data_IF_081438962635
#
_entry.id   IF_081438962635
#
_cell.length_a   1.000
_cell.length_b   1.000
_cell.length_c   1.000
_cell.angle_alpha   90.00
_cell.angle_beta   90.00
_cell.angle_gamma   90.00
#
_symmetry.space_group_name_H-M   'P 1'
#
loop_
_entity.id
_entity.type
_entity.pdbx_description
1 polymer ?
#
# COMPACT_ATOMS: atom_id res chain seq x y z
N UNK A 1 1.05 -46.25 -23.74
CA UNK A 1 1.40 -44.88 -23.76
C UNK A 1 0.97 -43.72 -23.14
N UNK A 2 -0.54 -44.01 -23.11
CA UNK A 2 -1.27 -42.89 -21.92
C UNK A 2 -0.70 -43.01 -20.49
N UNK A 3 -0.98 -44.70 -20.39
CA UNK A 3 -1.09 -44.90 -18.80
C UNK A 3 0.25 -44.47 -18.09
N UNK A 4 1.44 -44.59 -19.24
CA UNK A 4 2.81 -44.16 -18.48
C UNK A 4 2.90 -42.56 -18.74
N UNK A 5 2.27 -41.88 -19.05
CA UNK A 5 2.31 -40.35 -19.03
C UNK A 5 1.38 -40.60 -18.11
N UNK A 6 0.24 -40.56 -17.45
CA UNK A 6 -1.03 -40.54 -16.25
C UNK A 6 -0.14 -41.12 -15.28
N UNK A 7 1.13 -42.22 -15.17
CA UNK A 7 1.86 -43.04 -14.42
C UNK A 7 2.83 -42.02 -13.67
N UNK A 8 3.60 -41.45 -14.75
CA UNK A 8 4.88 -40.29 -14.66
C UNK A 8 3.95 -39.00 -14.28
N UNK A 9 2.68 -38.24 -14.15
CA UNK A 9 2.20 -37.82 -13.89
C UNK A 9 1.60 -37.55 -12.34
N UNK A 10 0.96 -39.13 -12.00
CA UNK A 10 0.71 -39.04 -10.67
C UNK A 10 2.04 -39.46 -9.97
N UNK A 11 3.16 -39.89 -10.22
CA UNK A 11 4.64 -40.32 -9.34
C UNK A 11 4.73 -38.46 -9.29
N UNK A 12 4.75 -38.17 -10.52
CA UNK A 12 5.45 -36.17 -10.55
C UNK A 12 4.47 -35.55 -8.99
N UNK A 13 3.20 -35.91 -9.33
CA UNK A 13 2.33 -35.40 -7.80
C UNK A 13 2.65 -36.35 -7.02
N UNK A 14 2.74 -37.25 -6.70
CA UNK A 14 3.25 -37.63 -5.43
C UNK A 14 4.96 -37.67 -4.58
N UNK A 15 5.62 -37.32 -5.31
CA UNK A 15 6.79 -36.65 -5.33
C UNK A 15 7.16 -35.46 -4.24
N UNK A 16 6.01 -34.59 -3.94
CA UNK A 16 5.86 -33.65 -3.35
C UNK A 16 5.19 -33.50 -1.98
N UNK A 17 4.65 -34.39 -1.14
CA UNK A 17 4.30 -34.29 0.04
C UNK A 17 4.81 -34.75 1.27
N UNK A 18 6.16 -35.45 1.48
CA UNK A 18 6.80 -35.18 2.23
C UNK A 18 7.69 -34.26 2.51
N UNK A 19 7.08 -33.43 3.84
CA UNK A 19 8.03 -32.34 4.26
C UNK A 19 8.73 -32.70 5.37
N UNK A 20 10.27 -32.87 4.96
CA UNK A 20 10.88 -33.03 6.02
C UNK A 20 11.17 -32.04 7.27
N UNK A 21 10.83 -33.11 8.20
CA UNK A 21 11.35 -31.66 9.93
C UNK A 21 12.22 -31.03 9.61
N UNK A 22 13.33 -30.89 9.11
CA UNK A 22 14.95 -30.36 8.82
C UNK A 22 14.29 -29.28 7.73
N UNK A 23 13.74 -29.26 6.60
CA UNK A 23 13.41 -28.45 6.01
C UNK A 23 12.38 -27.39 6.47
N UNK A 24 11.18 -28.15 6.88
CA UNK A 24 10.22 -27.05 8.00
C UNK A 24 11.08 -26.84 8.77
N UNK A 25 11.67 -26.94 10.13
CA UNK A 25 12.11 -26.12 10.40
C UNK A 25 13.45 -24.89 9.92
N UNK A 26 13.93 -25.33 8.80
CA UNK A 26 14.99 -24.15 8.26
C UNK A 26 13.65 -23.41 7.73
N UNK A 27 12.82 -23.65 7.25
CA UNK A 27 11.86 -22.50 6.92
C UNK A 27 11.08 -21.62 8.36
N UNK A 28 10.99 -22.10 9.25
CA UNK A 28 10.66 -21.85 10.02
C UNK A 28 11.16 -20.94 11.23
N UNK A 29 12.68 -21.24 10.96
CA UNK A 29 13.96 -20.85 12.12
C UNK A 29 14.56 -19.40 10.84
N UNK A 30 14.15 -19.45 9.72
CA UNK A 30 15.18 -18.06 8.56
C UNK A 30 14.51 -17.39 9.23
N UNK A 31 15.75 -16.55 10.29
CA UNK A 31 15.21 -15.22 10.88
C UNK A 31 15.36 -13.97 10.65
N UNK A 32 16.14 -14.09 8.96
CA UNK A 32 15.75 -12.63 8.12
C UNK A 32 14.24 -12.34 8.28
N UNK A 33 13.57 -13.30 7.90
CA UNK A 33 11.75 -13.33 8.02
C UNK A 33 11.41 -13.13 9.28
N UNK A 34 11.27 -13.35 9.90
CA UNK A 34 10.52 -13.96 11.72
C UNK A 34 10.11 -13.34 12.49
N UNK A 35 10.95 -12.23 12.35
CA UNK A 35 10.02 -11.35 13.88
C UNK A 35 8.94 -10.58 12.97
N UNK A 36 9.14 -9.79 11.80
CA UNK A 36 8.15 -9.18 11.06
C UNK A 36 8.40 -9.12 9.54
N UNK A 37 8.88 -9.65 9.25
CA UNK A 37 9.57 -10.18 7.58
C UNK A 37 8.25 -9.76 6.30
N UNK A 38 8.89 -10.11 5.08
CA UNK A 38 7.79 -10.58 4.05
C UNK A 38 7.38 -11.80 4.76
N UNK A 39 5.82 -12.33 4.50
CA UNK A 39 4.91 -12.71 4.52
C UNK A 39 5.17 -14.32 2.95
N UNK A 40 6.03 -15.13 3.33
CA UNK A 40 6.23 -16.09 2.54
C UNK A 40 5.77 -17.38 2.19
N UNK A 41 5.72 -18.16 1.23
CA UNK A 41 4.95 -19.27 1.28
C UNK A 41 6.03 -20.49 1.00
N UNK A 42 6.36 -21.64 1.95
CA UNK A 42 6.72 -22.96 1.61
C UNK A 42 7.56 -23.25 0.22
N UNK A 43 6.47 -23.46 -0.50
CA UNK A 43 6.59 -23.41 -2.03
C UNK A 43 7.70 -22.77 -2.65
N UNK A 44 7.53 -21.54 -2.67
CA UNK A 44 8.75 -20.22 -3.00
C UNK A 44 9.66 -20.30 -2.35
N UNK A 45 10.23 -20.74 -0.90
CA UNK A 45 11.78 -20.80 -0.53
C UNK A 45 12.37 -21.70 -0.64
N UNK A 46 11.82 -23.09 -0.27
CA UNK A 46 12.42 -24.68 -0.64
C UNK A 46 13.19 -24.38 -1.79
N UNK A 47 12.71 -24.36 -2.85
CA UNK A 47 13.59 -24.44 -3.99
C UNK A 47 15.23 -23.97 -4.18
N UNK A 48 14.93 -22.59 -3.76
CA UNK A 48 16.01 -21.74 -3.44
C UNK A 48 16.74 -22.35 -2.37
N UNK A 49 16.45 -22.68 -1.20
CA UNK A 49 17.66 -23.12 -0.22
C UNK A 49 18.37 -24.65 -0.79
N UNK A 50 17.79 -25.55 -1.58
CA UNK A 50 17.37 -26.62 -2.36
C UNK A 50 19.01 -26.34 -3.24
N UNK A 51 18.27 -24.97 -4.05
CA UNK A 51 19.92 -24.54 -4.95
C UNK A 51 20.88 -24.17 -4.48
N UNK A 52 20.80 -23.36 -3.23
CA UNK A 52 21.76 -23.31 -2.97
C UNK A 52 22.98 -24.23 -2.32
N UNK A 53 22.77 -25.22 -1.82
CA UNK A 53 22.91 -26.65 -1.15
C UNK A 53 23.74 -27.32 -2.56
N UNK A 54 23.11 -27.48 -3.20
CA UNK A 54 23.62 -28.03 -4.92
C UNK A 54 24.74 -27.30 -5.25
N UNK A 55 24.51 -26.35 -5.56
CA UNK A 55 25.11 -25.22 -6.28
C UNK A 55 26.40 -23.97 -5.02
N UNK A 56 27.45 -24.86 -4.49
CA UNK A 56 28.75 -23.76 -4.02
C UNK A 56 29.23 -22.84 -5.12
N UNK A 57 29.09 -21.57 -4.70
CA UNK A 57 30.10 -20.43 -4.47
C UNK A 57 29.96 -19.96 -6.39
N UNK A 58 28.67 -19.85 -6.65
CA UNK A 58 28.70 -18.96 -8.17
C UNK A 58 29.20 -17.44 -7.69
N UNK A 59 29.91 -16.86 -9.36
CA UNK A 59 30.20 -15.40 -9.13
C UNK A 59 28.60 -14.78 -8.56
N UNK A 60 27.45 -14.80 -8.72
CA UNK A 60 26.09 -14.43 -8.48
C UNK A 60 26.31 -14.03 -6.94
N UNK A 61 26.91 -14.65 -5.83
CA UNK A 61 27.15 -14.40 -4.47
C UNK A 61 27.44 -13.30 -3.84
N UNK A 62 28.65 -13.16 -4.64
CA UNK A 62 28.85 -11.20 -4.82
C UNK A 62 27.91 -10.15 -5.25
N UNK A 63 27.31 -10.39 -6.13
CA UNK A 63 26.38 -9.41 -6.38
C UNK A 63 25.00 -9.44 -5.57
N UNK A 64 24.87 -10.84 -5.14
CA UNK A 64 23.56 -10.67 -3.99
C UNK A 64 24.41 -10.30 -2.71
N UNK A 65 25.51 -10.53 -2.26
CA UNK A 65 25.81 -9.67 -1.34
C UNK A 65 25.78 -8.10 -1.11
N UNK A 66 26.49 -7.73 -2.74
CA UNK A 66 26.25 -6.18 -3.00
C UNK A 66 25.26 -5.45 -2.88
N UNK A 67 24.33 -5.96 -3.54
CA UNK A 67 22.51 -5.73 -3.69
C UNK A 67 22.09 -6.02 -1.79
N UNK A 68 22.29 -6.77 -1.19
CA UNK A 68 21.57 -6.89 0.07
C UNK A 68 22.49 -5.53 0.90
N UNK A 69 23.72 -5.91 1.03
CA UNK A 69 24.36 -4.51 1.58
C UNK A 69 23.74 -3.20 1.38
N UNK A 70 23.41 -2.78 -0.52
CA UNK A 70 22.88 -1.53 -0.57
C UNK A 70 21.33 -1.65 0.02
N UNK A 71 21.11 -2.57 0.20
CA UNK A 71 18.78 -2.69 0.69
C UNK A 71 19.19 -2.23 1.94
N UNK A 72 20.09 -3.30 2.38
CA UNK A 72 20.14 -2.98 3.92
C UNK A 72 20.43 -1.66 4.12
N UNK A 73 21.24 -1.10 3.80
CA UNK A 73 21.79 0.15 4.54
C UNK A 73 20.66 1.15 4.03
N UNK A 74 19.86 1.13 2.84
CA UNK A 74 19.03 2.18 2.66
C UNK A 74 17.55 1.75 4.08
N UNK A 75 17.41 0.27 4.09
CA UNK A 75 16.29 0.08 5.34
C UNK A 75 16.60 0.56 6.48
N UNK A 76 17.88 0.67 6.95
CA UNK A 76 18.45 0.95 8.19
C UNK A 76 18.54 2.75 8.35
N UNK A 77 18.88 3.44 7.17
CA UNK A 77 19.07 4.44 7.09
C UNK A 77 17.12 4.98 7.14
N UNK A 78 16.25 4.70 6.46
CA UNK A 78 14.52 5.02 6.38
C UNK A 78 14.51 4.76 8.36
N UNK A 79 14.59 3.93 8.67
CA UNK A 79 14.49 3.38 10.32
C UNK A 79 15.16 4.31 10.77
N UNK A 80 16.75 4.27 11.20
CA UNK A 80 17.14 5.53 11.77
C UNK A 80 17.17 7.00 11.64
N UNK A 81 17.41 7.36 10.69
CA UNK A 81 16.77 8.51 10.34
C UNK A 81 15.84 9.33 10.08
N UNK A 82 14.91 8.66 9.26
CA UNK A 82 14.06 9.04 8.91
C UNK A 82 12.60 9.15 9.58
N UNK A 83 12.51 7.78 10.15
CA UNK A 83 11.28 6.95 11.24
C UNK A 83 10.79 7.22 12.39
N UNK A 84 12.81 7.46 12.69
CA UNK A 84 12.74 7.72 14.47
C UNK A 84 12.34 9.36 14.41
N UNK A 85 12.93 9.78 13.55
CA UNK A 85 12.99 11.61 13.32
C UNK A 85 10.97 11.68 13.39
N UNK A 86 10.53 11.29 12.54
CA UNK A 86 8.89 11.63 12.63
C UNK A 86 8.26 11.05 14.07
N UNK A 87 8.80 9.80 14.56
CA UNK A 87 8.21 9.14 15.77
C UNK A 87 8.48 10.19 16.57
N UNK A 88 8.81 10.82 17.04
CA UNK A 88 8.96 12.07 18.01
C UNK A 88 7.44 13.15 18.08
N UNK A 89 7.59 13.38 16.53
CA UNK A 89 6.50 14.34 16.67
C UNK A 89 5.20 13.53 16.41
N UNK A 90 5.22 12.46 16.18
CA UNK A 90 3.90 11.62 15.89
C UNK A 90 3.68 11.28 17.45
N UNK A 91 4.19 10.71 18.54
CA UNK A 91 4.18 10.38 19.51
C UNK A 91 3.73 11.26 20.80
N UNK A 92 4.47 12.38 20.40
CA UNK A 92 3.85 14.17 21.31
C UNK A 92 2.20 14.54 21.16
N UNK A 93 2.43 14.54 19.87
CA UNK A 93 1.01 14.53 19.49
C UNK A 93 -0.20 13.51 19.76
N UNK A 94 0.18 12.06 19.71
CA UNK A 94 -0.92 11.66 20.13
C UNK A 94 -0.86 11.38 21.62
N UNK A 95 0.19 11.19 22.08
CA UNK A 95 0.04 11.71 23.76
C UNK A 95 -0.67 12.87 24.67
N UNK A 96 -0.70 13.91 23.89
CA UNK A 96 -1.56 15.22 23.96
C UNK A 96 -3.17 15.00 23.83
N UNK A 97 -3.11 14.20 23.03
CA UNK A 97 -4.88 13.68 22.61
C UNK A 97 -5.27 12.86 23.10
N UNK A 98 -4.79 11.54 23.44
CA UNK A 98 -5.15 10.61 23.74
C UNK A 98 -5.24 10.81 25.51
N UNK A 99 -5.07 11.88 26.57
CA UNK A 99 -4.96 11.97 27.67
C UNK A 99 -5.60 13.44 27.69
N UNK A 100 -6.80 13.28 26.38
CA UNK A 100 -8.06 14.56 26.40
C UNK A 100 -7.38 16.36 26.32
N UNK A 101 -6.18 16.48 25.93
CA UNK A 101 -6.07 17.56 25.72
C UNK A 101 -6.15 17.46 23.83
N UNK A 102 -6.39 19.03 23.74
CA UNK A 102 -6.73 19.41 22.05
C UNK A 102 -5.22 20.14 21.62
N UNK A 103 -5.17 19.72 20.51
CA UNK A 103 -4.05 20.21 19.01
C UNK A 103 -4.73 21.33 18.57
N UNK A 104 -4.15 22.13 17.95
CA UNK A 104 -4.27 23.53 17.05
C UNK A 104 -4.69 22.54 15.96
N UNK A 105 -4.85 23.20 14.49
CA UNK A 105 -4.71 22.56 13.50
C UNK A 105 -3.67 22.63 12.92
N UNK A 106 -2.53 23.06 13.13
CA UNK A 106 -1.02 22.78 12.64
C UNK A 106 -0.65 21.64 13.22
N UNK A 107 -0.92 21.67 14.44
CA UNK A 107 -0.44 20.19 14.91
C UNK A 107 -1.16 19.01 14.71
N UNK A 108 -2.26 19.17 14.58
CA UNK A 108 -3.05 17.85 14.36
C UNK A 108 -2.48 17.50 13.14
N UNK A 109 -2.34 18.50 12.05
CA UNK A 109 -2.20 18.05 10.76
C UNK A 109 -0.39 17.56 10.91
N UNK A 110 0.28 17.98 11.55
CA UNK A 110 1.79 17.76 11.82
C UNK A 110 1.62 16.53 12.64
N UNK A 111 0.93 16.08 13.84
CA UNK A 111 1.01 15.05 14.11
C UNK A 111 0.48 13.83 13.05
N UNK A 112 -0.85 13.44 12.31
CA UNK A 112 -1.47 12.81 11.65
C UNK A 112 0.31 12.27 10.59
N UNK A 113 0.10 13.35 9.98
CA UNK A 113 1.32 13.11 8.67
C UNK A 113 2.65 12.76 9.09
N UNK A 114 3.31 12.92 10.82
CA UNK A 114 4.46 12.64 11.23
C UNK A 114 4.16 10.92 11.03
N UNK A 115 3.06 10.84 11.63
CA UNK A 115 2.63 8.90 12.33
C UNK A 115 2.54 8.34 10.57
N UNK A 116 1.82 8.77 9.59
CA UNK A 116 1.81 8.28 8.69
C UNK A 116 3.03 8.02 7.77
N UNK A 117 4.19 8.90 8.05
CA UNK A 117 5.87 8.70 7.33
C UNK A 117 6.48 7.68 8.57
N UNK A 118 6.13 7.82 9.08
CA UNK A 118 7.15 7.08 10.49
C UNK A 118 6.28 5.81 10.50
N UNK A 119 5.30 5.18 10.12
CA UNK A 119 4.72 4.03 10.01
C UNK A 119 5.20 3.22 8.69
N UNK A 120 5.17 4.06 7.59
CA UNK A 120 6.12 3.60 6.24
C UNK A 120 7.48 3.24 6.14
N UNK A 121 8.13 4.21 6.91
CA UNK A 121 9.58 4.29 7.11
C UNK A 121 10.12 3.40 7.73
N UNK A 122 9.46 2.98 8.61
CA UNK A 122 9.51 2.22 9.64
C UNK A 122 9.43 0.70 9.46
N UNK A 123 8.12 0.51 8.60
CA UNK A 123 8.04 -1.03 7.84
C UNK A 123 8.53 -0.69 6.97
N UNK A 124 8.71 -0.27 6.00
CA UNK A 124 9.46 -0.24 4.56
C UNK A 124 10.97 -0.80 5.01
N UNK A 125 11.51 0.09 6.17
CA UNK A 125 13.26 -0.05 6.64
C UNK A 125 12.96 -1.44 7.01
N UNK A 126 12.44 -1.84 7.63
CA UNK A 126 12.32 -3.29 8.25
C UNK A 126 12.41 -4.58 7.14
N UNK A 127 11.38 -4.17 6.16
CA UNK A 127 11.15 -5.09 4.95
C UNK A 127 12.58 -4.86 4.24
N UNK A 128 12.81 -3.99 4.05
CA UNK A 128 14.45 -3.64 2.99
C UNK A 128 15.38 -4.56 3.47
N UNK A 129 15.39 -3.98 5.11
CA UNK A 129 16.79 -5.06 5.80
C UNK A 129 16.45 -6.28 5.74
N UNK A 130 15.08 -6.70 6.06
CA UNK A 130 15.47 -8.31 6.02
C UNK A 130 15.75 -8.72 4.49
N UNK A 131 15.34 -8.21 3.49
CA UNK A 131 15.51 -8.70 1.81
C UNK A 131 17.22 -8.42 1.45
N UNK A 132 17.23 -7.23 2.49
CA UNK A 132 19.05 -7.13 2.19
C UNK A 132 19.87 -8.34 2.94
N UNK A 133 19.59 -8.63 4.07
CA UNK A 133 19.69 -9.93 4.95
C UNK A 133 19.65 -11.46 4.21
N UNK A 134 18.29 -11.72 3.61
CA UNK A 134 17.53 -12.72 2.75
C UNK A 134 18.89 -12.72 1.61
N UNK A 135 19.34 -12.00 1.36
CA UNK A 135 20.28 -11.75 -0.27
C UNK A 135 21.87 -11.91 0.08
N UNK A 136 21.97 -12.01 1.34
CA UNK A 136 23.51 -12.42 2.18
C UNK A 136 23.01 -13.45 2.11
N UNK A 137 22.64 -14.76 2.43
CA UNK A 137 22.01 -15.93 2.15
C UNK A 137 21.66 -16.33 0.76
N UNK A 138 21.84 -15.56 -0.30
CA UNK A 138 21.45 -15.97 -1.63
C UNK A 138 20.20 -16.48 -1.60
N UNK A 139 18.99 -15.94 -0.68
CA UNK A 139 17.56 -16.32 -0.47
C UNK A 139 16.93 -14.63 -0.79
N UNK A 140 16.27 -14.94 -2.02
CA UNK A 140 15.30 -13.69 -2.86
C UNK A 140 14.31 -13.83 -1.52
N UNK A 141 13.76 -12.29 -0.97
CA UNK A 141 12.46 -12.70 -0.34
C UNK A 141 11.56 -11.57 -1.04
N UNK A 142 10.09 -12.27 -0.96
CA UNK A 142 9.12 -11.55 -1.60
C UNK A 142 9.04 -10.09 -1.18
N UNK A 143 8.86 -8.59 -2.28
CA UNK A 143 8.98 -7.46 -1.90
C UNK A 143 7.22 -7.07 -1.15
N UNK A 144 7.39 -6.35 -0.04
CA UNK A 144 6.19 -6.09 1.02
C UNK A 144 5.95 -4.35 0.78
N UNK A 145 6.56 -3.62 0.28
CA UNK A 145 5.91 -1.94 -0.25
C UNK A 145 6.24 -2.07 -1.49
N UNK A 146 5.59 -1.27 -2.38
CA UNK A 146 5.97 -0.25 -4.00
C UNK A 146 5.32 1.03 -3.81
N UNK A 147 6.24 1.94 -3.56
CA UNK A 147 5.74 3.14 -3.20
C UNK A 147 4.39 3.36 -2.75
N UNK A 148 3.64 3.33 -2.03
CA UNK A 148 2.03 3.17 -1.51
C UNK A 148 1.40 4.63 -1.83
N UNK A 149 2.28 5.40 -1.21
CA UNK A 149 1.39 6.73 -1.15
C UNK A 149 1.36 7.64 -2.47
N UNK A 150 2.05 6.72 -3.84
CA UNK A 150 1.95 6.94 -5.46
C UNK A 150 -0.01 6.86 -5.58
N UNK A 151 -0.31 5.72 -5.00
CA UNK A 151 -1.55 5.54 -5.11
C UNK A 151 -3.16 6.20 -5.50
N UNK A 152 -3.36 6.12 -7.19
CA UNK A 152 -4.37 7.13 -7.15
C UNK A 152 -5.72 6.64 -6.66
N UNK A 153 -5.75 5.09 -6.00
CA UNK A 153 -7.03 4.79 -5.37
C UNK A 153 -6.28 3.54 -4.72
N UNK A 154 -7.59 3.00 -3.71
CA UNK A 154 -7.53 2.38 -2.17
C UNK A 154 -7.12 0.86 -2.79
N UNK A 155 -7.61 0.85 -3.99
CA UNK A 155 -7.21 -0.77 -4.63
C UNK A 155 -6.05 -0.90 -4.97
N UNK A 156 -5.36 0.36 -5.52
CA UNK A 156 -3.91 0.47 -5.71
C UNK A 156 -3.04 0.73 -4.43
N UNK A 157 -3.40 1.00 -3.48
CA UNK A 157 -3.19 1.08 -2.03
C UNK A 157 -2.33 0.02 -1.93
N UNK A 158 -3.70 -0.68 -1.34
CA UNK A 158 -3.19 -2.06 -1.66
C UNK A 158 -2.31 -2.96 -1.87
N UNK A 159 -2.15 -2.99 -3.00
CA UNK A 159 -1.23 -3.47 -3.68
C UNK A 159 -0.18 -3.26 -4.03
N UNK A 160 0.00 -2.26 -3.23
CA UNK A 160 1.44 -1.01 -2.88
C UNK A 160 1.83 -1.41 -1.47
N UNK A 161 0.90 -1.77 -0.61
CA UNK A 161 1.39 -1.61 1.01
C UNK A 161 1.35 -3.19 1.83
N UNK A 162 1.97 -3.47 2.13
CA UNK A 162 1.81 -4.91 2.74
C UNK A 162 1.89 -5.77 2.14
N UNK A 163 2.24 -6.10 0.57
CA UNK A 163 1.62 -7.01 -0.99
C UNK A 163 1.71 -8.23 -0.20
N UNK A 164 2.88 -8.84 0.55
CA UNK A 164 3.01 -10.43 1.22
C UNK A 164 1.19 -10.83 2.14
N UNK A 165 1.19 -9.89 3.04
CA UNK A 165 -0.28 -9.65 3.87
C UNK A 165 -1.50 -10.06 2.74
N UNK A 166 -1.16 -8.93 1.80
CA UNK A 166 -2.63 -8.60 0.93
C UNK A 166 -2.50 -9.93 0.26
N UNK A 167 -1.23 -10.94 -0.62
CA UNK A 167 -1.32 -12.54 -0.89
C UNK A 167 -1.55 -12.98 -0.12
N UNK A 168 -1.26 -13.28 1.85
CA UNK A 168 -1.58 -14.19 2.38
C UNK A 168 -3.25 -14.24 2.22
N UNK A 169 -3.83 -12.69 3.13
CA UNK A 169 -5.13 -13.30 2.78
C UNK A 169 -6.05 -13.37 1.76
N UNK A 170 -5.48 -12.81 0.81
CA UNK A 170 -6.11 -13.59 -0.71
C UNK A 170 -6.66 -14.50 -1.13
N UNK A 171 -5.36 -15.26 -0.56
CA UNK A 171 -4.60 -17.25 -0.82
C UNK A 171 -5.79 -17.11 0.42
N UNK A 172 -5.73 -17.22 1.07
CA UNK A 172 -6.14 -18.20 2.59
C UNK A 172 -7.56 -17.49 2.99
N UNK A 173 -8.21 -16.60 3.15
CA UNK A 173 -9.02 -15.66 3.34
C UNK A 173 -10.40 -15.16 2.11
N UNK A 174 -10.07 -14.51 0.80
CA UNK A 174 -10.72 -14.05 0.03
C UNK A 174 -11.12 -14.97 -1.12
N UNK A 175 -10.61 -16.46 -1.49
CA UNK A 175 -10.14 -17.42 -2.49
C UNK A 175 -11.22 -18.06 -1.85
N UNK A 176 -10.90 -18.66 -0.29
CA UNK A 176 -11.78 -19.48 0.20
C UNK A 176 -13.38 -19.09 0.29
N UNK A 177 -13.66 -18.06 0.42
CA UNK A 177 -14.90 -17.23 0.36
C UNK A 177 -15.57 -17.59 -0.83
N UNK A 178 -14.99 -17.80 -1.87
CA UNK A 178 -15.89 -18.14 -3.38
C UNK A 178 -15.96 -16.88 -4.08
N UNK A 179 -16.92 -17.30 -4.62
CA UNK A 179 -17.79 -16.00 -5.38
C UNK A 179 -16.97 -15.39 -6.83
N UNK A 180 -16.12 -16.25 -6.94
CA UNK A 180 -14.88 -15.97 -8.57
C UNK A 180 -14.52 -16.47 -9.17
N UNK A 181 -15.15 -17.72 -9.19
CA UNK A 181 -14.71 -19.02 -10.08
C UNK A 181 -15.63 -19.85 -11.28
N UNK A 182 -17.04 -19.05 -11.61
CA UNK A 182 -17.62 -19.82 -12.54
C UNK A 182 -17.74 -18.94 -13.92
N UNK A 183 -16.95 -18.98 -14.75
CA UNK A 183 -16.90 -18.25 -15.74
C UNK A 183 -17.84 -18.98 -16.46
N UNK A 184 -18.54 -20.03 -16.76
CA UNK A 184 -19.02 -20.74 -17.60
C UNK A 184 -20.67 -19.59 -17.78
N UNK A 185 -21.10 -19.25 -16.71
CA UNK A 185 -22.45 -18.23 -16.43
C UNK A 185 -22.63 -16.81 -16.63
N UNK A 186 -21.27 -16.25 -17.01
CA UNK A 186 -21.07 -14.62 -16.84
C UNK A 186 -21.63 -14.05 -17.27
N UNK A 187 -22.32 -14.72 -18.36
CA UNK A 187 -23.40 -14.09 -19.59
C UNK A 187 -24.89 -13.53 -18.74
N UNK A 188 -25.11 -14.25 -17.61
CA UNK A 188 -26.55 -14.10 -16.82
C UNK A 188 -26.06 -13.03 -16.07
N UNK A 189 -27.07 -12.19 -16.34
CA UNK A 189 -27.54 -10.92 -15.20
C UNK A 189 -27.54 -11.19 -13.92
N UNK A 190 -28.74 -12.34 -13.56
CA UNK A 190 -27.82 -12.38 -12.58
C UNK A 190 -27.29 -13.19 -11.52
N UNK A 191 -26.54 -14.28 -12.29
CA UNK A 191 -25.70 -14.36 -12.17
C UNK A 191 -23.95 -13.65 -11.43
N UNK A 192 -24.08 -12.43 -12.71
CA UNK A 192 -23.31 -11.45 -12.87
C UNK A 192 -23.80 -10.67 -11.09
N UNK A 193 -24.88 -9.93 -10.97
CA UNK A 193 -25.29 -9.55 -9.70
C UNK A 193 -24.96 -10.18 -8.77
N UNK A 194 -25.08 -11.61 -8.41
CA UNK A 194 -24.57 -12.17 -7.12
C UNK A 194 -23.26 -12.62 -7.15
N UNK A 195 -22.49 -12.55 -7.91
CA UNK A 195 -20.95 -12.74 -7.97
C UNK A 195 -20.30 -11.09 -7.32
N UNK A 196 -20.99 -9.67 -7.95
CA UNK A 196 -21.03 -8.76 -7.24
C UNK A 196 -20.99 -8.60 -5.97
N UNK A 197 -22.18 -9.04 -5.41
CA UNK A 197 -22.32 -9.09 -3.91
C UNK A 197 -21.52 -9.53 -3.40
N UNK A 198 -21.17 -10.94 -3.52
CA UNK A 198 -20.06 -11.83 -2.95
C UNK A 198 -18.48 -10.95 -3.05
N UNK A 199 -18.46 -10.45 -4.25
CA UNK A 199 -17.35 -9.62 -4.15
C UNK A 199 -17.09 -8.48 -3.09
N UNK A 200 -18.22 -7.78 -3.08
CA UNK A 200 -18.52 -6.59 -1.61
C UNK A 200 -18.32 -7.55 -0.83
N UNK A 201 -18.69 -8.64 -0.39
CA UNK A 201 -18.97 -9.20 1.11
C UNK A 201 -17.25 -8.86 1.56
N UNK A 202 -16.66 -10.24 0.41
CA UNK A 202 -15.27 -10.70 0.55
C UNK A 202 -14.15 -9.81 0.50
N UNK A 203 -14.43 -8.70 0.01
CA UNK A 203 -13.55 -7.27 0.07
C UNK A 203 -13.80 -6.46 1.85
N UNK A 204 -14.70 -6.35 1.81
CA UNK A 204 -15.12 -5.94 3.39
C UNK A 204 -14.75 -7.06 4.41
N UNK A 205 -14.96 -8.63 4.87
CA UNK A 205 -14.99 -9.45 5.28
C UNK A 205 -13.77 -9.46 5.23
N UNK A 206 -12.53 -9.73 4.42
CA UNK A 206 -11.06 -9.72 4.59
C UNK A 206 -10.58 -8.65 5.09
N UNK A 207 -11.02 -7.53 4.99
CA UNK A 207 -10.34 -5.69 5.34
C UNK A 207 -10.73 -5.76 7.27
N UNK A 208 -12.04 -6.21 7.50
CA UNK A 208 -12.29 -6.16 8.75
C UNK A 208 -11.85 -7.28 9.49
N UNK A 209 -11.60 -8.17 8.66
CA UNK A 209 -10.90 -9.10 9.74
C UNK A 209 -9.04 -9.32 10.10
N UNK A 210 -8.67 -8.30 8.82
CA UNK A 210 -7.56 -7.54 8.75
C UNK A 210 -7.10 -6.28 9.54
N UNK A 211 -8.31 -5.42 10.27
CA UNK A 211 -8.36 -4.86 11.28
C UNK A 211 -8.26 -5.80 12.85
N UNK A 212 -8.99 -6.65 12.80
CA UNK A 212 -9.18 -8.08 13.94
C UNK A 212 -7.95 -8.36 13.61
N UNK A 213 -6.74 -8.43 13.08
CA UNK A 213 -5.51 -9.58 13.05
C UNK A 213 -4.23 -8.50 13.88
N UNK A 214 -4.55 -7.34 13.34
CA UNK A 214 -3.63 -6.09 13.83
C UNK A 214 -4.05 -5.89 15.44
N UNK A 215 -5.23 -6.07 16.51
CA UNK A 215 -5.16 -6.40 17.76
C UNK A 215 -6.64 -5.94 17.96
N UNK A 216 -6.76 -5.84 19.23
CA UNK A 216 -8.79 -6.22 19.81
C UNK A 216 -8.98 -4.56 20.10
N UNK A 217 -8.08 -3.93 20.35
CA UNK A 217 -8.91 -2.19 19.95
C UNK A 217 -9.55 -1.78 19.56
N UNK A 218 -10.69 -1.22 19.70
CA UNK A 218 -11.68 -0.47 19.22
C UNK A 218 -11.09 0.59 17.79
N UNK A 219 -9.59 1.19 17.59
CA UNK A 219 -9.59 1.90 16.55
C UNK A 219 -9.06 0.83 15.02
N UNK A 220 -8.50 -0.40 16.10
CA UNK A 220 -8.50 -1.52 14.65
C UNK A 220 -9.92 -1.74 13.83
N UNK A 221 -10.63 -2.06 14.50
CA UNK A 221 -12.39 -2.22 14.00
C UNK A 221 -12.62 -1.24 13.65
N UNK A 222 -12.66 -0.12 13.91
CA UNK A 222 -13.29 1.06 12.96
C UNK A 222 -12.12 1.39 11.85
N UNK A 223 -10.85 1.01 12.00
CA UNK A 223 -9.53 1.07 10.80
C UNK A 223 -10.07 -0.04 9.80
N UNK A 224 -10.91 -1.49 10.23
CA UNK A 224 -11.12 -2.24 9.26
C UNK A 224 -12.51 -1.73 8.56
N UNK A 225 -13.16 -1.39 8.88
CA UNK A 225 -15.04 -1.25 8.37
C UNK A 225 -14.19 -0.10 7.35
N UNK A 226 -13.46 0.80 7.96
CA UNK A 226 -13.94 2.15 6.73
C UNK A 226 -12.50 1.78 5.34
N UNK A 227 -12.02 1.09 5.78
CA UNK A 227 -10.91 0.15 4.71
C UNK A 227 -12.03 -0.82 4.12
N UNK A 228 -12.58 -1.62 4.57
CA UNK A 228 -13.78 -2.28 4.17
C UNK A 228 -14.64 -1.58 3.02
N UNK A 229 -15.23 -0.63 3.82
CA UNK A 229 -16.13 -0.02 3.12
C UNK A 229 -15.77 1.19 1.74
N UNK A 230 -14.61 1.73 1.98
CA UNK A 230 -13.66 2.04 0.84
C UNK A 230 -13.72 1.66 -0.40
N UNK A 231 -13.15 0.41 -0.38
CA UNK A 231 -12.96 -0.73 -1.53
C UNK A 231 -14.00 -1.22 -2.02
N UNK A 232 -15.60 -1.52 -1.06
CA UNK A 232 -16.54 -1.65 -1.89
C UNK A 232 -16.84 -0.33 -2.62
N UNK A 233 -16.60 1.10 -2.16
CA UNK A 233 -17.21 1.75 -2.85
C UNK A 233 -16.57 2.30 -4.12
N UNK A 234 -15.42 2.19 -3.78
CA UNK A 234 -14.18 1.79 -4.97
C UNK A 234 -14.38 1.02 -6.12
N UNK A 235 -15.03 -0.36 -5.68
CA UNK A 235 -15.27 -1.22 -6.41
C UNK A 235 -16.73 -1.23 -7.43
N UNK A 236 -17.66 -0.59 -6.63
CA UNK A 236 -19.06 -0.06 -7.38
C UNK A 236 -18.42 0.97 -8.33
N UNK A 237 -17.72 1.90 -7.92
CA UNK A 237 -17.33 3.48 -8.62
C UNK A 237 -16.86 3.03 -9.90
N UNK A 238 -15.67 1.64 -9.96
CA UNK A 238 -15.37 1.33 -10.94
C UNK A 238 -16.05 0.46 -12.19
N UNK A 239 -17.18 -0.36 -11.53
CA UNK A 239 -18.54 -0.80 -12.53
C UNK A 239 -19.30 0.35 -13.16
N UNK A 240 -19.26 0.94 -12.30
CA UNK A 240 -20.22 2.13 -12.66
C UNK A 240 -19.54 3.12 -13.99
N UNK A 241 -17.97 3.17 -13.96
CA UNK A 241 -17.24 3.84 -15.00
C UNK A 241 -17.14 3.19 -15.90
N UNK A 242 -16.48 1.64 -15.92
CA UNK A 242 -16.25 0.50 -16.78
C UNK A 242 -18.01 0.50 -17.96
N UNK A 243 -19.27 0.40 -17.29
CA UNK A 243 -20.62 0.62 -17.90
C UNK A 243 -20.85 1.82 -18.36
N UNK A 244 -20.52 2.88 -17.97
CA UNK A 244 -20.99 4.54 -18.41
C UNK A 244 -20.20 4.30 -19.83
N UNK A 245 -18.39 3.80 -19.85
CA UNK A 245 -17.88 3.49 -20.90
C UNK A 245 -17.90 2.90 -21.86
N UNK A 246 -18.74 1.89 -21.57
CA UNK A 246 -19.38 0.63 -22.24
C UNK A 246 -20.76 1.07 -23.46
N UNK A 247 -21.45 1.73 -22.55
CA UNK A 247 -22.73 2.37 -23.36
C UNK A 247 -22.02 3.80 -24.36
N UNK A 248 -21.12 4.09 -23.92
CA UNK A 248 -20.70 5.88 -24.68
C UNK A 248 -20.54 4.86 -26.03
N UNK A 249 -19.34 3.78 -26.14
CA UNK A 249 -18.38 3.33 -27.51
C UNK A 249 -19.79 2.41 -27.70
N UNK A 250 -20.37 1.86 -27.62
CA UNK A 250 -21.97 1.39 -28.15
C UNK A 250 -22.43 2.27 -28.98
N UNK A 251 -22.66 3.29 -28.12
CA UNK A 251 -23.47 5.09 -29.02
C UNK A 251 -22.76 5.12 -29.96
N UNK A 252 -21.31 5.25 -30.20
CA UNK A 252 -20.71 5.51 -30.95
C UNK A 252 -20.38 4.73 -31.93
N UNK A 253 -20.40 3.64 -32.04
CA UNK A 253 -20.46 2.39 -33.02
C UNK A 253 -21.64 2.60 -34.03
N UNK A 254 -23.06 3.00 -33.38
CA UNK A 254 -24.11 2.81 -34.00
C UNK A 254 -24.49 3.67 -34.79
N UNK A 255 -23.87 5.24 -34.34
CA UNK A 255 -23.79 6.41 -34.99
C UNK A 255 -23.07 6.03 -36.43
N UNK A 256 -22.01 5.35 -36.38
CA UNK A 256 -20.73 5.08 -37.56
C UNK A 256 -21.46 4.08 -38.59
N UNK A 257 -21.98 3.41 -38.02
CA UNK A 257 -23.28 2.34 -38.96
C UNK A 257 -24.23 2.94 -39.79
N UNK A 258 -25.02 3.87 -38.96
CA UNK A 258 -25.98 4.78 -39.33
C UNK A 258 -25.79 5.52 -40.27
N UNK A 259 -24.76 6.26 -40.19
CA UNK A 259 -24.22 7.41 -41.42
C UNK A 259 -23.41 6.92 -42.49
N UNK A 260 -22.74 5.39 -42.40
CA UNK A 260 -22.64 4.84 -44.02
C UNK A 260 -23.85 4.36 -44.46
N UNK A 261 -25.12 3.99 -43.77
CA UNK A 261 -26.00 2.67 -44.21
C UNK A 261 -27.20 4.35 -45.08
N UNK A 262 -27.15 5.03 -44.07
CA UNK A 262 -28.26 6.18 -44.69
C UNK A 262 -27.66 7.13 -45.69
N UNK A 263 -27.54 6.89 -47.03
CA UNK A 263 -27.13 7.75 -48.08
C UNK A 263 -28.44 7.95 -48.62
N UNK A 264 -29.39 7.67 -48.32
CA UNK A 264 -30.85 7.63 -48.84
C UNK A 264 -32.12 8.48 -47.61
N UNK A 265 -32.45 9.38 -48.39
CA UNK A 265 -33.10 10.67 -47.68
C UNK A 265 -34.40 10.30 -46.86
N UNK A 266 -33.87 10.99 -45.02
CA UNK A 266 -34.87 10.60 -44.33
C UNK A 266 -34.83 12.24 -43.54
N UNK A 267 -36.05 12.98 -43.68
CA UNK A 267 -36.36 13.88 -43.19
C UNK A 267 -35.86 14.10 -41.83
N UNK A 268 -34.67 14.53 -41.09
CA UNK A 268 -34.35 14.68 -39.71
C UNK A 268 -35.23 15.52 -38.96
N UNK A 269 -35.87 15.56 -38.14
CA UNK A 269 -36.43 16.31 -36.73
C UNK A 269 -35.21 17.18 -36.31
N UNK A 270 -34.63 18.54 -36.26
CA UNK A 270 -33.51 19.07 -35.66
C UNK A 270 -33.55 18.99 -34.53
N UNK A 271 -34.51 19.08 -33.56
CA UNK A 271 -34.80 19.33 -32.27
C UNK A 271 -34.21 17.53 -31.41
N UNK A 272 -34.51 16.33 -32.35
CA UNK A 272 -33.92 15.01 -31.48
C UNK A 272 -32.27 14.95 -32.16
N UNK A 273 -31.90 15.78 -33.17
CA UNK A 273 -30.33 15.65 -33.72
C UNK A 273 -29.98 16.71 -32.75
N UNK A 274 -29.93 17.53 -32.77
CA UNK A 274 -29.64 18.65 -31.71
C UNK A 274 -29.08 17.81 -29.88
N UNK A 275 -30.81 17.40 -29.23
CA UNK A 275 -30.78 16.95 -28.27
C UNK A 275 -29.72 15.89 -28.07
N UNK A 276 -29.76 14.73 -29.16
CA UNK A 276 -28.75 13.33 -29.14
C UNK A 276 -26.92 14.24 -29.29
N UNK A 277 -27.24 15.08 -30.25
CA UNK A 277 -25.58 15.70 -30.39
C UNK A 277 -25.34 16.41 -28.77
N UNK A 278 -25.64 17.06 -28.18
CA UNK A 278 -25.75 17.65 -26.50
C UNK A 278 -25.54 16.41 -25.99
N UNK A 279 -26.40 15.81 -25.92
CA UNK A 279 -26.11 14.16 -25.09
C UNK A 279 -25.01 13.55 -25.26
N UNK A 280 -24.36 13.57 -26.61
CA UNK A 280 -22.83 12.68 -26.62
C UNK A 280 -21.84 14.20 -26.10
N UNK A 281 -21.58 14.98 -26.80
CA UNK A 281 -20.95 16.17 -26.26
C UNK A 281 -20.68 15.91 -24.67
N UNK A 282 -21.62 15.70 -24.11
CA UNK A 282 -21.16 15.74 -22.43
C UNK A 282 -20.81 14.68 -21.86
N UNK A 283 -20.70 13.34 -22.52
CA UNK A 283 -20.76 12.14 -22.75
C UNK A 283 -19.15 11.80 -22.66
N UNK A 284 -18.50 12.54 -23.84
CA UNK A 284 -17.17 12.17 -24.77
C UNK A 284 -16.52 13.28 -23.37
N UNK A 285 -17.22 14.45 -23.16
CA UNK A 285 -16.09 15.41 -22.23
C UNK A 285 -15.76 14.83 -20.78
N UNK A 286 -17.28 14.15 -20.57
CA UNK A 286 -16.95 13.03 -18.99
C UNK A 286 -15.87 12.28 -18.87
N UNK A 287 -15.81 11.25 -20.01
CA UNK A 287 -14.68 10.62 -20.49
C UNK A 287 -13.19 11.41 -20.38
N UNK A 288 -13.12 12.36 -21.19
CA UNK A 288 -12.06 13.05 -21.19
C UNK A 288 -11.41 13.33 -19.87
N UNK A 289 -13.06 14.02 -19.18
CA UNK A 289 -12.31 14.59 -17.96
C UNK A 289 -11.79 13.61 -17.03
N UNK A 290 -11.75 12.25 -16.88
CA UNK A 290 -11.37 10.91 -16.48
C UNK A 290 -9.91 10.89 -16.75
N UNK A 291 -9.45 11.10 -17.98
CA UNK A 291 -7.96 10.72 -18.38
C UNK A 291 -7.35 12.01 -17.87
N UNK A 292 -7.79 13.29 -17.53
CA UNK A 292 -6.64 14.23 -17.29
C UNK A 292 -5.93 14.25 -15.79
N UNK A 293 -4.97 15.30 -16.02
CA UNK A 293 -4.53 15.26 -14.72
C UNK A 293 -5.21 15.67 -13.38
N UNK A 294 -5.46 16.20 -13.83
CA UNK A 294 -6.87 17.53 -12.23
C UNK A 294 -7.28 15.91 -11.70
N UNK A 295 -7.80 15.11 -12.77
CA UNK A 295 -8.69 14.43 -12.23
C UNK A 295 -7.40 12.95 -11.18
N UNK A 296 -6.88 12.75 -12.01
CA UNK A 296 -5.60 11.92 -11.32
C UNK A 296 -4.94 12.60 -10.10
N UNK A 297 -4.94 14.32 -9.91
CA UNK A 297 -4.32 14.79 -8.76
C UNK A 297 -5.62 14.62 -8.04
N UNK A 298 -6.84 14.93 -7.78
CA UNK A 298 -7.74 14.63 -6.89
C UNK A 298 -7.97 13.02 -6.63
N UNK A 299 -8.13 11.90 -7.47
CA UNK A 299 -7.92 10.68 -6.85
C UNK A 299 -6.81 10.71 -5.68
N UNK A 300 -5.67 10.80 -6.26
CA UNK A 300 -4.43 10.62 -5.55
C UNK A 300 -4.44 11.51 -4.26
N UNK A 301 -4.72 12.89 -4.22
CA UNK A 301 -5.54 14.02 -2.67
C UNK A 301 -6.49 13.20 -2.12
N UNK A 302 -7.76 12.46 -2.51
CA UNK A 302 -8.55 11.84 -1.78
C UNK A 302 -8.26 10.29 -1.05
N UNK A 303 -7.40 9.53 -1.71
CA UNK A 303 -6.52 8.38 -1.71
C UNK A 303 -5.77 8.65 -0.29
N UNK A 304 -5.08 9.95 -0.57
CA UNK A 304 -3.87 10.17 0.40
C UNK A 304 -4.73 10.72 1.76
N UNK A 305 -5.84 10.67 1.73
CA UNK A 305 -6.10 11.93 2.91
C UNK A 305 -6.91 11.15 3.82
N UNK A 306 -7.71 9.98 2.59
CA UNK A 306 -8.54 8.93 3.32
C UNK A 306 -7.19 8.34 4.31
N UNK A 307 -6.43 7.75 3.59
CA UNK A 307 -5.43 6.63 4.08
C UNK A 307 -4.39 7.57 5.44
N UNK A 308 -4.34 8.84 5.34
CA UNK A 308 -4.02 9.62 6.53
C UNK A 308 -4.83 9.72 7.84
N UNK A 309 -6.06 9.92 7.42
CA UNK A 309 -7.06 9.82 8.43
C UNK A 309 -7.25 8.12 8.91
N UNK A 310 -7.22 7.78 8.44
CA UNK A 310 -7.30 6.28 8.89
C UNK A 310 -6.50 5.84 9.74
N UNK A 311 -5.00 6.39 9.26
CA UNK A 311 -3.93 5.46 10.10
C UNK A 311 -4.16 5.86 11.59
N UNK A 312 -4.78 7.41 11.72
CA UNK A 312 -5.72 7.96 13.26
C UNK A 312 -5.91 7.01 14.28
N UNK A 313 -6.83 5.79 13.73
CA UNK A 313 -7.54 4.92 13.79
C UNK A 313 -6.62 3.86 14.26
N UNK A 314 -5.29 3.86 13.59
CA UNK A 314 -4.41 2.56 13.92
C UNK A 314 -3.63 2.74 14.68
N UNK A 315 -3.68 3.89 15.30
CA UNK A 315 -2.33 4.23 15.99
C UNK A 315 -3.22 4.62 17.42
N UNK A 316 -3.98 5.50 17.63
CA UNK A 316 -4.65 6.17 18.44
C UNK A 316 -4.78 4.64 19.52
N UNK A 317 -4.49 4.98 20.90
CA UNK A 317 -5.21 3.52 21.73
C UNK A 317 -6.26 3.59 21.95
N UNK A 318 -7.10 4.95 22.04
CA UNK A 318 -8.33 5.22 22.58
C UNK A 318 -9.15 6.26 21.35
N UNK A 319 -10.78 5.56 21.19
CA UNK A 319 -10.87 6.48 20.53
C UNK A 319 -11.53 7.98 20.41
N UNK A 320 -11.33 8.55 21.87
CA UNK A 320 -11.04 9.85 22.35
C UNK A 320 -10.46 10.54 21.74
N UNK A 321 -9.27 9.90 21.76
CA UNK A 321 -8.09 10.53 21.09
C UNK A 321 -8.15 10.85 19.31
N UNK A 322 -8.33 9.53 18.91
CA UNK A 322 -8.31 9.69 17.93
C UNK A 322 -9.45 11.09 17.01
N UNK A 323 -10.74 10.99 18.08
CA UNK A 323 -11.81 11.95 17.61
C UNK A 323 -11.11 13.42 18.39
N UNK A 324 -10.35 13.46 19.02
CA UNK A 324 -9.77 14.78 19.34
C UNK A 324 -8.91 15.39 18.20
N UNK A 325 -7.67 14.28 17.70
CA UNK A 325 -6.80 14.97 16.62
C UNK A 325 -8.19 15.02 15.45
N UNK A 326 -8.75 14.09 14.88
CA UNK A 326 -9.62 14.84 14.05
C UNK A 326 -10.57 16.17 14.27
N UNK A 327 -11.05 16.27 15.09
CA UNK A 327 -11.42 17.73 15.42
C UNK A 327 -10.66 18.89 15.76
N UNK A 328 -9.25 18.46 15.79
CA UNK A 328 -7.94 19.67 15.98
C UNK A 328 -7.65 19.77 14.32
N UNK A 329 -7.95 18.84 13.72
CA UNK A 329 -7.46 18.60 11.69
C UNK A 329 -8.59 19.28 11.06
N UNK A 330 -9.49 19.42 11.48
CA UNK A 330 -10.99 20.12 10.89
C UNK A 330 -11.42 21.56 11.78
N UNK A 331 -10.52 21.83 12.40
CA UNK A 331 -10.33 23.00 12.76
C UNK A 331 -12.10 22.88 14.17
N UNK A 332 -12.28 22.12 14.49
CA UNK A 332 -13.65 21.94 14.84
C UNK A 332 -13.94 22.36 16.17
N UNK A 333 -12.58 22.08 17.21
CA UNK A 333 -12.21 22.79 18.15
C UNK A 333 -12.04 24.61 18.12
N UNK A 334 -12.93 25.01 18.70
CA UNK A 334 -12.39 26.49 19.43
C UNK A 334 -11.19 26.78 20.11
N UNK A 335 -9.99 26.47 18.97
CA UNK A 335 -8.90 27.51 19.09
C UNK A 335 -8.77 28.92 18.56
N UNK A 336 -8.20 29.88 19.45
CA UNK A 336 -8.28 30.95 19.22
C UNK A 336 -6.76 31.33 18.27
N UNK A 337 -6.82 30.93 16.67
CA UNK A 337 -6.28 31.10 15.83
C UNK A 337 -5.80 32.36 15.50
N UNK A 338 -6.58 33.50 15.76
CA UNK A 338 -5.83 35.03 15.84
C UNK A 338 -4.81 35.28 16.53
N UNK A 339 -4.21 34.69 17.90
CA UNK A 339 -3.29 35.13 18.69
C UNK A 339 -2.02 34.26 18.96
N UNK A 340 -2.22 33.13 18.63
CA UNK A 340 -0.95 32.18 18.62
C UNK A 340 -0.08 32.64 16.93
N UNK A 341 -1.18 32.62 15.91
CA UNK A 341 -0.33 33.23 14.69
C UNK A 341 0.64 34.63 14.65
N UNK A 342 1.02 35.40 15.83
CA UNK A 342 2.39 36.21 15.61
C UNK A 342 3.08 35.42 16.61
N UNK A 343 3.48 34.42 16.86
CA UNK A 343 4.48 34.07 17.26
C UNK A 343 4.45 32.55 16.51
N UNK A 344 4.86 32.67 15.41
CA UNK A 344 5.71 31.26 14.48
C UNK A 344 6.62 30.36 15.20
N UNK A 345 7.29 30.73 16.32
CA UNK A 345 7.96 29.95 17.03
C UNK A 345 6.36 28.66 18.09
N UNK A 346 5.30 28.82 18.02
CA UNK A 346 4.92 28.36 19.19
C UNK A 346 3.72 27.64 18.50
N UNK A 347 4.13 27.63 17.28
CA UNK A 347 2.64 27.01 16.09
C UNK A 347 2.57 25.39 16.68
N UNK A 348 3.61 24.57 17.08
CA UNK A 348 4.09 23.36 16.71
C UNK A 348 4.66 22.57 18.75
N UNK A 349 4.45 23.81 19.26
CA UNK A 349 5.31 23.95 20.83
C UNK A 349 4.15 22.78 21.26
N UNK A 350 3.11 22.47 21.06
CA UNK A 350 3.20 21.03 22.16
C UNK A 350 3.26 19.98 21.24
N UNK A 351 3.45 19.17 20.35
CA UNK A 351 4.68 18.34 19.73
C UNK A 351 5.95 18.60 19.59
N UNK A 352 6.42 19.49 20.39
CA UNK A 352 7.79 19.44 20.43
C UNK A 352 8.35 19.97 19.01
N UNK A 353 7.57 20.64 18.00
CA UNK A 353 8.02 20.84 16.79
C UNK A 353 8.44 22.08 16.49
N UNK A 354 9.22 22.56 15.84
CA UNK A 354 9.87 23.79 15.10
C UNK A 354 9.72 23.89 13.93
N UNK A 355 10.34 24.42 13.18
CA UNK A 355 10.16 25.38 11.60
C UNK A 355 11.29 23.90 10.97
N UNK A 356 11.99 23.22 11.74
CA UNK A 356 12.61 22.25 10.97
C UNK A 356 11.47 20.87 10.81
N UNK A 357 10.31 20.83 11.58
CA UNK A 357 9.53 19.79 11.46
C UNK A 357 8.39 19.84 10.27
N UNK A 358 8.50 20.98 9.96
CA UNK A 358 7.73 21.43 8.63
C UNK A 358 8.39 21.03 7.67
N UNK A 359 9.93 21.02 7.66
CA UNK A 359 10.56 20.93 6.54
C UNK A 359 10.83 19.71 6.36
N UNK A 360 10.53 18.72 7.48
CA UNK A 360 11.10 17.71 7.43
C UNK A 360 9.67 16.53 6.32
N UNK A 361 8.74 17.20 7.15
CA UNK A 361 7.23 17.13 6.52
C UNK A 361 7.52 17.17 4.96
N UNK A 362 8.04 17.87 4.49
CA UNK A 362 7.43 18.11 3.21
C UNK A 362 9.03 17.29 2.39
N UNK A 363 10.07 17.16 3.55
CA UNK A 363 10.99 16.43 2.77
C UNK A 363 10.67 14.54 2.39
N UNK A 364 9.46 14.14 3.48
CA UNK A 364 8.62 13.60 3.36
C UNK A 364 7.89 13.06 2.52
N UNK A 365 7.02 13.89 1.82
CA UNK A 365 6.57 13.89 0.71
C UNK A 365 7.29 14.14 -0.37
N UNK A 366 8.73 14.26 -0.29
CA UNK A 366 9.62 14.53 -1.99
C UNK A 366 10.04 13.06 -1.57
N UNK A 367 10.51 12.21 -0.72
CA UNK A 367 10.52 11.05 -0.43
C UNK A 367 9.90 9.96 -1.42
N UNK A 368 8.81 10.15 -0.36
CA UNK A 368 7.86 8.64 -0.70
C UNK A 368 6.55 9.43 -2.36
N UNK A 369 6.85 10.36 -2.48
CA UNK A 369 6.05 10.95 -3.98
C UNK A 369 7.27 11.08 -5.32
N UNK A 370 8.14 11.85 -4.75
CA UNK A 370 9.33 12.19 -5.90
C UNK A 370 10.31 11.71 -6.06
N UNK A 371 10.37 10.34 -5.12
CA UNK A 371 11.87 9.22 -5.14
C UNK A 371 11.84 8.10 -6.03
N UNK A 372 12.34 7.37 -6.15
CA UNK A 372 12.14 6.22 -6.63
C UNK A 372 12.71 5.04 -5.06
N UNK A 373 11.52 4.26 -4.90
CA UNK A 373 11.19 3.08 -3.80
C UNK A 373 12.61 2.54 -3.81
N UNK A 374 12.66 1.53 -2.59
CA UNK A 374 14.26 0.89 -2.59
C UNK A 374 14.13 -0.38 -3.14
N UNK A 375 12.79 -0.94 -3.81
CA UNK A 375 12.69 -2.17 -5.13
C UNK A 375 13.46 -1.50 -6.15
N UNK A 376 12.82 -0.54 -6.71
CA UNK A 376 12.74 -0.01 -8.08
C UNK A 376 14.24 0.43 -7.90
N UNK A 377 14.90 0.98 -7.19
CA UNK A 377 16.34 0.99 -6.90
C UNK A 377 17.62 -0.36 -6.78
N UNK A 378 16.85 -1.54 -6.14
CA UNK A 378 17.10 -2.86 -6.14
C UNK A 378 17.07 -3.47 -7.32
N UNK A 379 15.79 -3.19 -8.35
CA UNK A 379 15.76 -3.62 -9.86
C UNK A 379 16.76 -3.11 -10.96
N UNK A 380 17.42 -1.64 -10.33
CA UNK A 380 17.83 -1.10 -11.48
C UNK A 380 19.63 -1.27 -10.51
N UNK A 381 20.18 -1.89 -9.77
CA UNK A 381 21.32 -1.73 -9.34
C UNK A 381 22.10 -2.28 -9.78
N UNK A 382 23.67 -1.21 -9.82
CA UNK A 382 24.70 -2.15 -10.30
C UNK A 382 25.65 -1.81 -9.74
N UNK A 383 26.32 -2.54 -9.58
CA UNK A 383 27.91 -2.53 -8.82
C UNK A 383 28.86 -1.33 -9.35
N UNK A 384 28.68 -0.61 -8.92
CA UNK A 384 29.64 0.95 -9.01
C UNK A 384 30.16 1.13 -8.05
N UNK A 385 30.91 2.39 -8.30
CA UNK A 385 31.62 3.58 -6.78
C UNK A 385 30.07 3.97 -6.09
N UNK A 386 29.59 5.08 -6.93
CA UNK A 386 28.49 5.27 -6.67
C UNK A 386 27.18 4.46 -5.78
N UNK A 387 27.36 4.00 -5.69
CA UNK A 387 25.89 2.78 -5.34
C UNK A 387 26.63 2.13 -3.75
N UNK A 388 28.15 1.88 -3.87
CA UNK A 388 28.97 1.73 -2.61
C UNK A 388 29.60 2.86 -2.06
N UNK A 389 30.22 4.07 -2.11
CA UNK A 389 29.49 5.45 -1.68
C UNK A 389 28.36 5.51 -0.71
N UNK A 390 27.03 4.98 -1.63
CA UNK A 390 25.86 5.49 -0.86
C UNK A 390 25.79 4.66 0.10
N UNK A 391 25.71 3.56 -0.17
CA UNK A 391 25.63 2.51 1.11
C UNK A 391 26.57 2.61 2.28
N UNK A 392 27.53 2.67 1.61
CA UNK A 392 28.96 2.98 2.77
C UNK A 392 28.02 4.71 3.76
N UNK A 393 27.89 5.57 3.33
CA UNK A 393 27.25 6.51 3.82
C UNK A 393 25.98 6.53 4.29
N UNK A 394 25.05 5.64 3.98
CA UNK A 394 24.01 5.67 4.80
C UNK A 394 23.73 4.51 5.76
N UNK A 395 24.92 3.37 5.96
CA UNK A 395 25.18 2.72 7.00
C UNK A 395 26.04 3.06 7.88
N UNK A 396 27.31 3.79 7.54
CA UNK A 396 28.33 4.40 8.45
C UNK A 396 27.11 5.98 9.44
N UNK A 397 26.11 6.28 8.48
CA UNK A 397 25.44 7.19 9.57
C UNK A 397 24.71 6.80 10.46
N UNK A 398 24.08 5.24 9.64
CA UNK A 398 22.62 4.81 10.65
C UNK A 398 23.73 3.92 11.90
N UNK A 399 24.59 3.72 11.97
CA UNK A 399 25.68 2.93 13.04
C UNK A 399 26.14 4.05 13.84
N UNK A 400 26.40 5.34 13.36
CA UNK A 400 26.52 6.29 14.06
C UNK A 400 25.52 6.68 15.09
N UNK A 401 24.52 7.02 14.02
CA UNK A 401 23.17 7.10 15.46
C UNK A 401 22.63 6.06 16.10
N UNK A 402 23.07 4.88 15.68
CA UNK A 402 22.45 4.02 16.95
C UNK A 402 23.37 3.54 18.00
N UNK A 403 24.93 4.00 17.84
CA UNK A 403 25.71 4.02 18.75
C UNK A 403 25.39 5.32 19.70
N UNK A 404 24.46 6.62 19.79
CA UNK A 404 24.82 7.94 20.20
C UNK A 404 23.18 7.89 20.41
N UNK A 405 22.50 7.24 20.22
CA UNK A 405 21.12 7.24 20.49
C UNK A 405 20.43 6.01 21.69
N UNK A 406 19.53 6.29 22.43
CA UNK A 406 19.05 4.94 22.34
C UNK A 406 18.43 4.13 21.65
N UNK A 407 18.40 2.65 21.35
CA UNK A 407 17.32 2.30 20.30
C UNK A 407 15.96 2.86 20.57
N UNK A 408 15.24 3.04 19.44
CA UNK A 408 13.56 2.79 19.13
C UNK A 408 13.05 1.70 19.00
N UNK A 409 12.19 0.92 19.40
CA UNK A 409 11.85 -0.02 19.16
C UNK A 409 11.05 -0.13 17.66
N UNK A 410 11.03 -1.36 16.82
CA UNK A 410 10.12 -0.99 15.86
C UNK A 410 8.32 -0.73 15.76
N UNK A 411 7.82 -0.20 15.31
CA UNK A 411 6.71 0.27 15.58
C UNK A 411 5.69 -0.74 15.21
N UNK A 412 6.35 -1.58 14.70
CA UNK A 412 5.59 -3.27 14.43
C UNK A 412 5.25 -3.68 15.64
N UNK A 413 6.02 -3.44 16.67
CA UNK A 413 6.18 -4.48 17.97
C UNK A 413 5.04 -3.36 19.14
N UNK A 414 4.67 -2.39 18.69
CA UNK A 414 4.07 -1.87 19.90
C UNK A 414 2.15 -2.01 19.50
N UNK A 415 2.06 -3.29 18.70
CA UNK A 415 0.28 -3.57 18.10
C UNK A 415 0.16 -4.81 18.39
#
# INVERSE_FOLDING_TARGET
MQEVKERCQSEKLDSQTSINFLDYALFICFFPQLIAGPIVHHKEMMPQFHSLFLHSLNAKVWEHCAKGLFIFSIGLFKKVFIADSFAKWANAGFNVVENGGVLNIAESWATSLSYTFQLYFDFSGYADMAIGLGLFFGIMLPLNFNSPYKSLNISEFWRRWHITLGRFLKEYVYIPLGGNKNTKYQHSRFYTTINQLLTLRNLFIVAFLSGIWHGAGYGFIIWGILHGSAMCIHRIYTWSIKSIRGKIEISLSKDKVNVKDNKASVSFNAASVISTHISHKYKLIFLHCLDTKVYKFLCWFITFNFINITWIFFRSENVSGAINLLKGMFGITWVELPLKAHHMPALLEHIGGRNDTIIYIILGFVVCVGMRNGVERLEGFRTNVFNAILAAVFLCYSLFVLGSNPYTEFIYFNF
#
